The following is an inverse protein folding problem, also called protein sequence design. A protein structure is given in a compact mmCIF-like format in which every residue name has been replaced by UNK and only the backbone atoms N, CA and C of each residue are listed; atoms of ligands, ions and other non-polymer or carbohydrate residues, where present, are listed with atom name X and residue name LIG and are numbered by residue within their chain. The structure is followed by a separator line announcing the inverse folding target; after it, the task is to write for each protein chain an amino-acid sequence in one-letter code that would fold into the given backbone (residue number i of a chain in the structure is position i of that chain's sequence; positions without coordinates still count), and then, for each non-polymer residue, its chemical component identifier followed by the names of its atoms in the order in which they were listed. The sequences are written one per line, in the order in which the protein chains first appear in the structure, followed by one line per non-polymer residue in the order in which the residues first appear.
data_IF_674733781759
#
_entry.id   IF_674733781759
#
_cell.length_a   1.000
_cell.length_b   1.000
_cell.length_c   1.000
_cell.angle_alpha   90.00
_cell.angle_beta   90.00
_cell.angle_gamma   90.00
#
_symmetry.space_group_name_H-M   'P 1'
#
loop_
_entity.id
_entity.type
_entity.pdbx_description
1 polymer ?
#
# COMPACT_ATOMS: atom_id res chain seq x y z
N UNK A 1 16.13 11.28 25.81
CA UNK A 1 16.27 10.14 24.68
C UNK A 1 15.67 9.79 23.24
N UNK A 2 15.80 9.70 22.48
CA UNK A 2 15.26 8.99 20.92
C UNK A 2 15.28 8.14 20.93
N UNK A 3 14.36 7.09 20.67
CA UNK A 3 14.25 5.63 20.23
C UNK A 3 13.70 5.87 18.70
N UNK A 4 14.39 5.10 17.92
CA UNK A 4 13.92 4.76 16.53
C UNK A 4 14.14 3.28 16.04
N UNK A 5 12.89 3.04 16.15
CA UNK A 5 12.76 1.67 14.95
C UNK A 5 13.19 1.39 13.13
N UNK A 6 13.75 1.49 12.31
CA UNK A 6 14.05 1.05 11.14
C UNK A 6 13.20 0.01 10.68
N UNK A 7 12.53 0.10 9.63
CA UNK A 7 11.85 -1.24 8.61
C UNK A 7 12.14 -0.77 7.27
N UNK A 8 11.62 -2.02 7.07
CA UNK A 8 11.73 -1.99 4.98
C UNK A 8 10.81 -2.79 5.04
N UNK A 9 9.68 -2.55 3.92
CA UNK A 9 8.54 -3.38 3.28
C UNK A 9 8.74 -3.85 1.81
N UNK A 10 9.61 -5.23 1.60
CA UNK A 10 9.69 -5.39 0.11
C UNK A 10 8.47 -5.46 -0.47
N UNK A 11 8.45 -5.98 -1.64
CA UNK A 11 7.08 -6.27 -2.80
C UNK A 11 6.54 -7.11 -2.24
N UNK A 12 6.60 -8.35 -1.89
CA UNK A 12 5.68 -9.09 -1.34
C UNK A 12 5.21 -9.03 -0.40
N UNK A 13 5.84 -8.59 1.03
CA UNK A 13 5.29 -8.07 2.13
C UNK A 13 4.33 -6.92 2.30
N UNK A 14 4.51 -5.62 0.84
CA UNK A 14 3.18 -5.08 1.13
C UNK A 14 2.26 -5.72 0.32
N UNK A 15 2.04 -6.72 -0.90
CA UNK A 15 1.39 -7.31 -1.64
C UNK A 15 0.68 -7.72 -0.03
N UNK A 16 1.25 -8.54 0.94
CA UNK A 16 0.32 -9.04 1.51
C UNK A 16 -0.35 -8.18 2.74
N UNK A 17 -0.04 -6.88 2.97
CA UNK A 17 -0.24 -5.84 3.76
C UNK A 17 -1.72 -5.28 3.00
N UNK A 18 -1.38 -5.55 1.48
CA UNK A 18 -2.89 -4.99 0.83
C UNK A 18 -4.15 -5.95 0.74
N UNK A 19 -3.73 -7.39 0.49
CA UNK A 19 -4.53 -8.29 0.88
C UNK A 19 -5.04 -8.77 1.83
N UNK A 20 -4.53 -7.93 3.12
CA UNK A 20 -5.46 -8.21 4.20
C UNK A 20 -6.76 -7.13 4.17
N UNK A 21 -6.30 -6.17 3.66
CA UNK A 21 -7.35 -4.38 3.93
C UNK A 21 -8.23 -4.66 2.81
N UNK A 22 -7.57 -5.56 1.75
CA UNK A 22 -8.91 -5.63 0.34
C UNK A 22 -9.27 -6.94 -0.26
N UNK A 23 -10.64 -7.18 0.34
CA UNK A 23 -11.21 -8.35 -0.17
C UNK A 23 -11.82 -8.35 -1.48
N UNK A 24 -12.09 -9.55 -2.06
CA UNK A 24 -12.48 -9.70 -3.47
C UNK A 24 -11.56 -9.62 -4.35
N UNK A 25 -10.39 -9.40 -4.18
CA UNK A 25 -8.84 -9.01 -5.10
C UNK A 25 -8.02 -10.11 -4.60
N UNK A 26 -7.56 -10.71 -5.95
CA UNK A 26 -6.61 -11.97 -5.80
C UNK A 26 -5.52 -11.99 -6.82
N UNK A 27 -4.43 -12.86 -6.33
CA UNK A 27 -3.27 -12.45 -7.07
C UNK A 27 -3.14 -11.03 -7.27
N UNK A 28 -2.51 -10.51 -5.85
CA UNK A 28 -1.97 -9.06 -5.91
C UNK A 28 -0.62 -9.16 -5.81
N UNK A 29 -0.09 -8.30 -6.95
CA UNK A 29 0.91 -8.29 -7.21
C UNK A 29 1.85 -6.57 -7.24
N UNK A 30 3.43 -6.47 -6.24
CA UNK A 30 3.33 -5.28 -6.02
C UNK A 30 4.89 -4.58 -6.41
N UNK A 31 4.75 -3.64 -7.32
CA UNK A 31 5.93 -2.88 -7.65
C UNK A 31 6.05 -1.67 -7.18
N UNK A 32 7.31 -1.68 -6.53
CA UNK A 32 7.61 -0.67 -6.13
C UNK A 32 9.02 0.88 -6.47
N UNK A 33 8.58 1.17 -6.92
CA UNK A 33 9.92 2.55 -7.15
C UNK A 33 9.93 4.06 -6.25
N UNK A 34 10.52 4.65 -6.40
CA UNK A 34 10.80 6.02 -5.82
C UNK A 34 9.83 6.88 -6.10
N UNK A 35 9.13 6.77 -7.13
CA UNK A 35 8.13 7.62 -7.99
C UNK A 35 6.91 6.96 -7.54
N UNK A 36 6.22 6.01 -7.45
CA UNK A 36 5.29 5.33 -7.29
C UNK A 36 5.15 3.77 -6.68
N UNK A 37 4.19 3.19 -6.34
CA UNK A 37 4.18 1.81 -6.10
C UNK A 37 3.04 1.46 -6.45
N UNK A 38 3.01 0.48 -7.90
CA UNK A 38 1.93 0.17 -8.84
C UNK A 38 1.72 -1.46 -8.50
N UNK A 39 0.30 -1.96 -8.03
CA UNK A 39 -0.19 -3.25 -7.48
C UNK A 39 -1.25 -3.31 -8.49
N UNK A 40 -1.35 -4.62 -8.85
CA UNK A 40 -1.96 -5.09 -9.97
C UNK A 40 -2.93 -6.60 -9.08
N UNK A 41 -4.08 -6.81 -9.66
CA UNK A 41 -4.44 -7.99 -8.95
C UNK A 41 -5.92 -8.28 -10.16
N UNK A 42 -6.56 -9.25 -9.29
CA UNK A 42 -7.91 -10.03 -10.47
C UNK A 42 -9.37 -9.81 -9.75
N UNK A 43 -10.21 -9.41 -10.33
CA UNK A 43 -11.37 -9.18 -9.96
C UNK A 43 -12.87 -10.07 -10.47
N UNK A 44 -13.61 -10.10 -9.72
CA UNK A 44 -14.90 -10.68 -10.34
C UNK A 44 -15.74 -9.57 -10.86
N UNK A 45 -15.58 -9.15 -12.33
CA UNK A 45 -16.75 -8.27 -13.05
C UNK A 45 -17.67 -8.22 -13.58
N UNK A 46 -19.05 -8.17 -13.35
CA UNK A 46 -19.77 -8.59 -14.07
C UNK A 46 -19.98 -9.88 -14.58
N UNK A 47 -19.34 -10.46 -13.72
CA UNK A 47 -19.43 -12.53 -13.94
C UNK A 47 -18.33 -12.87 -14.93
N UNK A 48 -17.61 -11.37 -14.99
CA UNK A 48 -16.30 -12.13 -15.79
C UNK A 48 -14.89 -11.26 -15.09
N UNK A 49 -13.82 -12.59 -14.96
CA UNK A 49 -12.49 -11.79 -14.67
C UNK A 49 -11.90 -10.72 -15.27
N UNK A 50 -11.46 -9.76 -13.86
CA UNK A 50 -10.84 -8.38 -14.62
C UNK A 50 -9.48 -7.99 -14.23
N UNK A 51 -8.63 -7.80 -14.54
CA UNK A 51 -7.86 -7.27 -14.24
C UNK A 51 -7.81 -5.93 -13.56
N UNK A 52 -7.52 -5.24 -12.18
CA UNK A 52 -7.60 -4.27 -11.72
C UNK A 52 -5.94 -3.67 -11.89
N UNK A 53 -5.50 -2.64 -11.96
CA UNK A 53 -4.19 -1.92 -12.04
C UNK A 53 -4.45 -0.63 -11.24
N UNK A 54 -3.35 -0.34 -10.39
CA UNK A 54 -3.23 0.55 -9.47
C UNK A 54 -2.50 1.03 -9.24
N UNK A 55 -2.14 2.75 -9.49
CA UNK A 55 -0.92 3.44 -9.03
C UNK A 55 -0.77 4.25 -8.06
N UNK A 56 -0.30 4.66 -6.80
CA UNK A 56 -0.12 5.59 -5.55
C UNK A 56 1.28 5.62 -4.93
N UNK A 57 0.88 6.10 -3.98
CA UNK A 57 2.04 6.16 -2.66
C UNK A 57 2.12 6.19 -1.62
N UNK A 58 3.06 5.85 -0.66
CA UNK A 58 2.91 5.43 0.64
C UNK A 58 2.84 6.61 1.58
N UNK A 59 2.12 7.15 2.67
CA UNK A 59 2.24 8.02 3.36
C UNK A 59 1.84 8.08 4.43
N UNK A 60 1.97 8.97 5.64
CA UNK A 60 1.88 8.77 7.06
C UNK A 60 0.87 9.95 7.25
N UNK A 61 -0.05 8.98 8.35
CA UNK A 61 -0.84 10.10 8.75
C UNK A 61 -1.01 9.27 10.52
N UNK A 62 -0.04 10.39 10.74
CA UNK A 62 -0.29 9.99 12.42
C UNK A 62 0.77 8.79 12.79
N UNK A 63 -0.30 7.75 13.25
CA UNK A 63 0.15 6.77 13.61
C UNK A 63 -0.21 5.98 12.33
N UNK A 64 -0.46 6.22 11.37
CA UNK A 64 -0.70 5.08 10.59
C UNK A 64 0.41 5.27 9.26
N UNK A 65 0.40 4.30 8.22
CA UNK A 65 0.96 3.83 7.15
C UNK A 65 -0.23 3.66 6.16
N UNK A 66 -0.22 4.30 5.26
CA UNK A 66 -1.66 3.90 4.09
C UNK A 66 -1.03 4.00 2.68
N UNK A 67 -1.90 3.67 1.85
CA UNK A 67 -1.20 3.56 0.62
C UNK A 67 -2.03 4.11 0.16
N UNK A 68 -2.25 5.47 -0.64
CA UNK A 68 -2.77 6.45 -1.71
C UNK A 68 -2.96 6.24 -2.75
N UNK A 69 -3.97 5.99 -3.55
CA UNK A 69 -4.31 5.50 -4.53
C UNK A 69 -4.20 6.98 -5.22
N UNK A 70 -3.40 7.06 -6.75
CA UNK A 70 -3.71 8.42 -7.07
C UNK A 70 -4.39 7.83 -8.69
N UNK A 71 -4.49 6.59 -9.01
CA UNK A 71 -4.74 6.37 -10.30
C UNK A 71 -5.24 4.97 -10.49
N UNK A 72 -6.32 4.43 -10.91
CA UNK A 72 -6.91 2.81 -11.01
C UNK A 72 -7.50 2.95 -12.23
N UNK A 73 -7.28 1.38 -12.64
CA UNK A 73 -8.07 1.38 -13.87
C UNK A 73 -8.50 -0.38 -13.80
N UNK A 74 -9.30 -0.87 -14.25
CA UNK A 74 -10.10 -1.88 -14.71
C UNK A 74 -10.23 -2.41 -15.86
N UNK A 75 -9.63 -3.58 -16.28
CA UNK A 75 -9.45 -4.26 -18.05
C UNK A 75 -10.23 -5.54 -18.25
N UNK A 76 -10.63 -5.39 -18.97
CA UNK A 76 -11.27 -7.05 -18.84
C UNK A 76 -11.59 -7.20 -20.80
N UNK A 77 -11.89 -8.43 -21.08
CA UNK A 77 -12.20 -8.36 -23.02
C UNK A 77 -13.58 -7.64 -23.30
N UNK A 78 -14.40 -7.63 -22.27
CA UNK A 78 -16.00 -7.41 -22.60
C UNK A 78 -15.75 -5.89 -22.76
N UNK A 79 -15.26 -4.96 -21.89
CA UNK A 79 -15.37 -3.67 -22.00
C UNK A 79 -14.01 -2.78 -21.79
N UNK A 80 -12.97 -3.24 -21.70
CA UNK A 80 -11.74 -2.77 -22.18
C UNK A 80 -11.34 -2.41 -21.09
N UNK A 81 -10.54 -0.93 -20.75
CA UNK A 81 -9.94 -0.22 -20.10
C UNK A 81 -11.17 0.92 -19.39
N UNK A 82 -11.55 0.22 -18.08
CA UNK A 82 -12.39 1.30 -16.97
C UNK A 82 -11.35 2.07 -16.17
N UNK A 83 -11.67 3.55 -16.03
CA UNK A 83 -11.22 3.98 -14.87
C UNK A 83 -11.50 3.86 -13.70
N UNK A 84 -11.22 3.98 -12.70
CA UNK A 84 -12.16 3.98 -10.78
C UNK A 84 -11.37 4.99 -10.35
N UNK A 85 -12.12 5.47 -9.84
CA UNK A 85 -12.05 6.42 -8.55
C UNK A 85 -12.10 6.11 -6.77
N UNK A 86 -11.41 6.29 -6.33
CA UNK A 86 -11.46 6.37 -5.06
C UNK A 86 -11.06 7.28 -3.89
N UNK A 87 -11.88 7.03 -2.97
CA UNK A 87 -12.09 8.35 -2.52
C UNK A 87 -11.01 8.04 -0.99
N UNK A 88 -10.94 7.13 -0.54
CA UNK A 88 -9.95 6.40 0.83
C UNK A 88 -8.61 5.81 0.52
N UNK A 89 -7.87 6.46 1.36
CA UNK A 89 -7.02 5.67 1.58
C UNK A 89 -7.08 4.28 2.01
N UNK A 90 -5.88 3.54 1.68
CA UNK A 90 -5.66 1.87 1.90
C UNK A 90 -4.77 1.90 3.11
N UNK A 91 -5.15 1.65 4.33
CA UNK A 91 -4.91 1.35 5.64
C UNK A 91 -3.85 0.01 5.79
N UNK A 92 -2.53 0.49 5.96
CA UNK A 92 -1.69 -1.01 5.80
C UNK A 92 -1.21 -0.86 7.23
N UNK A 93 -0.58 -0.87 7.80
CA UNK A 93 -0.30 -0.58 9.36
C UNK A 93 0.17 0.17 10.45
N UNK A 94 -0.45 0.96 11.83
CA UNK A 94 -0.37 1.38 12.82
C UNK A 94 1.37 1.01 13.79
N UNK A 95 1.52 2.38 13.95
CA UNK A 95 2.69 2.13 14.90
C UNK A 95 2.37 1.34 16.40
N UNK A 96 1.05 1.13 16.74
CA UNK A 96 0.36 0.61 17.53
C UNK A 96 1.07 -0.82 17.71
N UNK A 97 1.01 -1.74 16.53
CA UNK A 97 1.86 -2.94 15.99
C UNK A 97 3.38 -2.88 16.68
N UNK A 98 4.01 -1.80 16.44
CA UNK A 98 5.26 -1.61 16.87
C UNK A 98 5.61 -2.09 18.38
N UNK A 99 6.88 -2.51 18.59
CA UNK A 99 7.09 -2.74 20.56
C UNK A 99 7.59 -1.47 20.86
N UNK A 100 7.26 -0.60 20.57
CA UNK A 100 7.51 1.15 21.12
C UNK A 100 6.50 1.62 21.67
N UNK A 101 5.75 1.71 22.49
CA UNK A 101 4.66 2.54 22.85
C UNK A 101 4.94 3.74 22.55
N UNK A 102 3.76 4.29 21.92
CA UNK A 102 3.69 5.78 21.90
C UNK A 102 4.39 5.90 20.89
N UNK A 103 4.76 5.12 19.67
CA UNK A 103 5.83 5.48 18.37
C UNK A 103 5.55 5.81 17.21
N UNK A 104 5.57 7.12 16.45
CA UNK A 104 5.35 7.63 15.79
C UNK A 104 5.97 7.28 13.95
N UNK A 105 5.46 7.29 13.08
CA UNK A 105 6.07 7.09 11.88
C UNK A 105 7.26 8.20 11.83
N UNK A 106 8.15 8.51 11.79
CA UNK A 106 8.98 9.79 11.51
C UNK A 106 9.70 10.05 9.77
N UNK A 107 9.89 8.94 9.30
CA UNK A 107 10.17 9.00 7.83
C UNK A 107 9.48 8.05 7.14
N UNK A 108 9.24 8.03 5.99
CA UNK A 108 8.28 7.03 4.75
C UNK A 108 9.37 7.24 3.74
N UNK A 109 10.09 6.27 2.96
CA UNK A 109 10.76 6.52 1.83
C UNK A 109 10.57 5.50 0.64
N UNK A 110 10.15 5.97 -0.51
CA UNK A 110 9.82 4.63 -1.66
C UNK A 110 11.31 4.29 -2.24
N UNK A 111 11.79 3.12 -2.60
CA UNK A 111 13.29 2.92 -3.20
C UNK A 111 12.76 1.88 -4.11
N UNK A 112 13.53 1.43 -4.42
CA UNK A 112 13.29 0.57 -5.67
C UNK A 112 13.54 -0.84 -4.83
N UNK A 113 12.16 -1.45 -5.35
CA UNK A 113 11.48 -2.50 -4.84
C UNK A 113 11.43 -2.93 -2.81
N UNK A 114 11.35 -1.75 -2.70
CA UNK A 114 11.06 -2.11 -1.09
C UNK A 114 10.77 -0.07 -0.94
N UNK A 115 10.23 -0.48 0.53
CA UNK A 115 9.95 1.35 1.35
C UNK A 115 10.60 1.34 2.43
N UNK A 116 11.22 2.50 2.91
CA UNK A 116 11.78 2.59 3.96
C UNK A 116 11.15 2.98 4.86
N UNK A 117 10.86 2.47 5.91
CA UNK A 117 10.15 3.13 7.50
C UNK A 117 10.98 3.60 8.35
N UNK A 118 10.51 4.59 9.11
CA UNK A 118 11.40 4.84 10.35
C UNK A 118 10.21 5.24 11.37
N UNK A 119 10.16 4.62 12.67
CA UNK A 119 9.18 5.10 13.95
C UNK A 119 9.81 5.29 15.07
N UNK A 120 9.51 6.68 15.94
CA UNK A 120 10.53 6.75 17.12
C UNK A 120 9.66 6.94 18.27
N UNK A 121 10.12 7.43 19.21
CA UNK A 121 9.33 8.10 20.35
C UNK A 121 10.45 8.74 20.90
N UNK A 122 10.18 9.97 20.96
CA UNK A 122 10.75 10.87 21.74
C UNK A 122 10.60 11.12 23.49
N UNK A 123 11.68 11.17 24.00
CA UNK A 123 11.87 11.12 25.65
C UNK A 123 12.19 12.14 26.25
#
# INVERSE_FOLDING_TARGET
DNLTITGLIDENNLAQLLAKEVDKISDIAVKITPDNVEATGKISFLGQEATINVKGIIVVEGKNLLFRITDANTENRLFGKIGISFTKDIFLVSTDKLPLEGAKFTRVEQQNGQVLIEAGINK
#
